data_IF_530734501713
#
_entry.id   IF_530734501713
#
_cell.length_a   1.000
_cell.length_b   1.000
_cell.length_c   1.000
_cell.angle_alpha   90.00
_cell.angle_beta   90.00
_cell.angle_gamma   90.00
#
_symmetry.space_group_name_H-M   'P 1'
#
loop_
_entity.id
_entity.type
_entity.pdbx_description
1 polymer ?
#
# COMPACT_ATOMS: atom_id res chain seq x y z
N UNK A 1 -10.06 18.77 7.75
CA UNK A 1 -9.91 17.96 6.75
C UNK A 1 -9.13 18.95 5.59
N UNK A 2 -7.89 19.60 5.47
CA UNK A 2 -7.51 20.31 4.40
C UNK A 2 -6.98 19.35 3.01
N UNK A 3 -7.02 20.46 2.07
CA UNK A 3 -6.21 19.51 0.78
C UNK A 3 -5.15 19.33 1.25
N UNK A 4 -4.24 18.72 0.01
CA UNK A 4 -2.85 18.32 0.60
C UNK A 4 -2.35 19.64 -0.73
N UNK A 5 -1.05 20.12 -0.54
CA UNK A 5 -0.42 20.97 -1.33
C UNK A 5 0.09 20.28 -2.11
N UNK A 6 0.63 21.07 -3.32
CA UNK A 6 1.71 20.41 -4.59
C UNK A 6 2.32 19.36 -4.21
N UNK A 7 3.28 20.21 -3.19
CA UNK A 7 4.30 18.95 -2.84
C UNK A 7 4.20 17.75 -1.68
N UNK A 8 3.16 17.92 -1.56
CA UNK A 8 2.53 16.70 -0.28
C UNK A 8 2.02 15.84 -1.36
N UNK A 9 0.88 16.16 -2.19
CA UNK A 9 0.76 15.89 -3.41
C UNK A 9 1.70 14.80 -4.30
N UNK A 10 3.02 15.59 -4.83
CA UNK A 10 3.82 14.97 -5.63
C UNK A 10 4.33 13.72 -4.81
N UNK A 11 5.08 13.61 -3.58
CA UNK A 11 5.48 13.10 -2.53
C UNK A 11 4.76 11.73 -2.17
N UNK A 12 3.75 11.85 -1.99
CA UNK A 12 2.20 10.76 -2.08
C UNK A 12 1.92 10.16 -3.38
N UNK A 13 2.20 10.84 -4.87
CA UNK A 13 1.94 9.97 -5.99
C UNK A 13 3.60 9.31 -6.49
N UNK A 14 4.53 9.78 -5.82
CA UNK A 14 5.97 9.20 -6.02
C UNK A 14 5.82 7.60 -5.34
N UNK A 15 5.07 8.09 -4.17
CA UNK A 15 4.87 6.47 -3.55
C UNK A 15 4.42 5.95 -4.16
N UNK A 16 3.00 6.12 -4.39
CA UNK A 16 1.83 5.09 -5.03
C UNK A 16 2.34 4.08 -6.23
N UNK A 17 3.19 5.62 -7.25
CA UNK A 17 3.53 4.70 -8.55
C UNK A 17 4.84 3.92 -8.05
N UNK A 18 5.61 3.75 -6.77
CA UNK A 18 6.79 2.77 -6.83
C UNK A 18 5.28 1.03 -7.02
N UNK A 19 3.69 0.89 -6.58
CA UNK A 19 3.50 -0.12 -6.56
C UNK A 19 2.43 0.02 -7.84
N UNK A 20 1.85 1.09 -8.18
CA UNK A 20 0.87 1.18 -9.17
C UNK A 20 1.34 1.59 -10.57
N UNK A 21 2.84 2.10 -10.76
CA UNK A 21 3.26 2.20 -12.36
C UNK A 21 1.87 3.35 -12.36
N UNK A 22 2.15 3.25 -14.11
CA UNK A 22 0.80 3.89 -14.32
C UNK A 22 -0.52 4.02 -14.44
N UNK A 23 -0.73 2.61 -13.77
CA UNK A 23 -2.21 2.79 -13.13
C UNK A 23 -2.67 3.56 -11.76
N UNK A 24 -1.94 4.58 -11.94
CA UNK A 24 -2.40 5.52 -10.91
C UNK A 24 -3.66 6.21 -10.90
N UNK A 25 -3.66 6.52 -12.31
CA UNK A 25 -4.60 8.09 -13.31
C UNK A 25 -6.38 6.90 -13.01
N UNK A 26 -6.01 5.63 -12.68
CA UNK A 26 -7.66 5.10 -12.62
C UNK A 26 -8.27 5.31 -11.48
N UNK A 27 -6.79 5.95 -10.13
CA UNK A 27 -7.68 5.99 -8.63
C UNK A 27 -7.92 7.03 -8.69
N UNK A 28 -7.97 7.77 -10.12
CA UNK A 28 -8.30 9.47 -9.78
C UNK A 28 -9.44 9.46 -11.17
N UNK A 29 -9.78 8.84 -12.00
CA UNK A 29 -10.88 9.03 -13.28
C UNK A 29 -11.39 7.78 -13.34
N UNK A 30 -11.44 6.53 -12.34
CA UNK A 30 -11.82 5.42 -12.72
C UNK A 30 -13.14 5.23 -11.93
N UNK A 31 -14.50 6.46 -11.90
CA UNK A 31 -15.87 6.06 -11.26
C UNK A 31 -16.40 5.90 -12.43
N UNK A 32 -17.01 4.42 -12.44
CA UNK A 32 -18.27 4.29 -13.48
C UNK A 32 -19.42 4.40 -12.30
N UNK A 33 -19.50 5.22 -11.26
CA UNK A 33 -20.40 5.54 -10.59
C UNK A 33 -20.43 6.93 -10.40
N UNK A 34 -19.96 7.64 -11.80
CA UNK A 34 -19.75 9.15 -12.21
C UNK A 34 -18.92 10.09 -10.26
N UNK A 35 -19.10 9.35 -9.08
CA UNK A 35 -18.45 10.49 -8.23
C UNK A 35 -17.04 10.39 -7.94
N UNK A 36 -16.21 11.59 -8.35
CA UNK A 36 -14.60 11.96 -8.34
C UNK A 36 -14.04 11.61 -6.63
N UNK A 37 -13.59 10.53 -7.05
CA UNK A 37 -12.13 10.62 -5.24
C UNK A 37 -11.07 11.49 -5.11
N UNK A 38 -11.21 11.83 -4.17
CA UNK A 38 -10.50 12.57 -3.64
C UNK A 38 -9.47 12.51 -2.12
N UNK A 39 -8.00 13.05 -2.29
CA UNK A 39 -7.30 12.84 -1.37
C UNK A 39 -7.42 14.42 -0.79
N UNK A 40 -7.36 13.72 0.79
CA UNK A 40 -7.72 14.67 2.24
C UNK A 40 -6.60 14.18 2.99
N UNK A 41 -6.03 15.41 3.86
CA UNK A 41 -5.24 15.41 4.94
C UNK A 41 -5.87 15.77 6.50
N UNK A 42 -5.61 14.89 7.57
CA UNK A 42 -5.80 15.43 8.81
C UNK A 42 -4.72 14.51 9.60
N UNK A 43 -4.37 15.55 10.83
CA UNK A 43 -3.32 14.82 11.76
C UNK A 43 -2.39 14.20 11.01
N UNK A 44 -1.62 14.67 10.11
CA UNK A 44 -0.35 14.42 9.56
C UNK A 44 -0.84 12.44 8.24
N UNK A 45 -2.56 12.56 8.10
CA UNK A 45 -2.61 11.23 7.32
C UNK A 45 -3.38 11.41 6.61
N UNK A 46 -3.45 10.88 5.24
CA UNK A 46 -3.70 11.37 3.59
C UNK A 46 -4.75 10.11 3.86
N UNK A 47 -6.21 10.51 3.32
CA UNK A 47 -7.22 9.44 3.50
C UNK A 47 -7.96 9.63 1.96
N UNK A 48 -8.63 8.85 1.16
CA UNK A 48 -9.19 8.91 0.30
C UNK A 48 -9.92 8.34 0.07
N UNK A 49 -11.66 9.07 -0.55
CA UNK A 49 -12.55 9.60 -0.06
C UNK A 49 -13.23 9.98 -1.61
N UNK A 50 -14.43 9.76 -1.19
CA UNK A 50 -15.10 10.19 -2.44
C UNK A 50 -15.61 11.99 -2.46
N UNK A 51 -15.41 12.73 -2.99
CA UNK A 51 -16.04 14.60 -2.90
C UNK A 51 -16.91 14.63 -2.14
N UNK A 52 -17.65 14.20 -2.60
CA UNK A 52 -19.35 14.38 -2.38
C UNK A 52 -19.04 14.58 -0.36
N UNK A 53 -18.49 13.38 -0.14
CA UNK A 53 -18.81 12.82 1.42
C UNK A 53 -17.16 14.10 2.06
N UNK A 54 -16.21 14.13 1.33
CA UNK A 54 -15.26 15.07 1.65
C UNK A 54 -15.54 16.28 2.14
N UNK A 55 -16.84 16.71 1.31
CA UNK A 55 -17.34 18.35 1.81
C UNK A 55 -18.53 18.14 2.30
N UNK A 56 -18.86 17.30 2.52
CA UNK A 56 -20.08 16.93 4.49
C UNK A 56 -19.22 17.29 5.20
N UNK A 57 -17.88 16.21 5.16
CA UNK A 57 -17.13 16.12 6.18
C UNK A 57 -16.38 17.36 6.69
N UNK A 58 -16.73 18.74 6.22
CA UNK A 58 -16.15 19.82 6.42
C UNK A 58 -17.03 20.09 7.69
N UNK A 59 -18.24 20.05 8.20
CA UNK A 59 -18.74 20.02 8.97
C UNK A 59 -18.81 19.78 10.56
N UNK A 60 -17.82 18.96 10.59
CA UNK A 60 -17.33 18.63 11.53
C UNK A 60 -15.80 18.63 12.20
N UNK A 61 -15.46 19.44 13.19
CA UNK A 61 -14.83 20.26 13.98
C UNK A 61 -13.10 18.97 13.72
N UNK A 62 -11.99 19.47 13.44
CA UNK A 62 -11.29 18.98 13.32
C UNK A 62 -10.65 17.62 14.55
N UNK A 63 -10.85 17.86 15.59
CA UNK A 63 -10.65 17.38 17.19
C UNK A 63 -11.62 16.29 17.36
N UNK A 64 -12.65 16.55 16.61
CA UNK A 64 -14.08 15.43 16.73
C UNK A 64 -14.13 14.41 15.32
N UNK A 65 -13.30 15.34 14.81
CA UNK A 65 -13.19 13.53 13.49
C UNK A 65 -11.68 12.60 13.40
N UNK A 66 -12.19 11.62 13.60
CA UNK A 66 -11.19 10.90 13.58
C UNK A 66 -10.34 10.38 12.32
N UNK A 67 -11.45 9.49 11.65
CA UNK A 67 -11.05 9.39 10.07
C UNK A 67 -12.47 9.05 9.30
N UNK A 68 -12.04 9.29 8.12
CA UNK A 68 -13.12 9.17 7.05
C UNK A 68 -12.49 8.29 5.05
N UNK A 69 -13.47 7.60 5.31
CA UNK A 69 -12.93 6.91 4.08
C UNK A 69 -11.79 6.04 4.34
N UNK A 70 -10.73 5.73 3.40
CA UNK A 70 -9.69 4.62 3.62
C UNK A 70 -8.81 5.30 3.80
N UNK A 71 -7.45 4.98 4.82
CA UNK A 71 -6.78 5.87 5.18
C UNK A 71 -4.78 4.98 4.39
N UNK A 72 -4.78 5.97 3.73
CA UNK A 72 -3.64 5.92 3.05
C UNK A 72 -2.23 5.49 3.25
N UNK A 73 -1.71 6.53 4.48
CA UNK A 73 -1.03 6.22 4.92
C UNK A 73 -0.34 8.08 5.91
N UNK A 74 0.39 7.74 6.44
CA UNK A 74 0.94 9.37 6.73
C UNK A 74 2.23 10.06 6.19
N UNK A 75 2.11 11.60 6.54
CA UNK A 75 3.66 11.83 6.25
C UNK A 75 4.33 11.08 7.41
N UNK A 76 5.81 11.37 7.42
CA UNK A 76 6.89 11.08 8.77
C UNK A 76 7.36 12.95 8.79
N UNK A 77 7.54 12.95 10.01
CA UNK A 77 8.08 14.01 10.45
C UNK A 77 9.27 14.76 9.47
N UNK A 78 10.20 13.51 8.47
CA UNK A 78 11.04 14.28 7.42
C UNK A 78 10.28 14.41 6.45
N UNK A 79 8.89 14.66 6.13
CA UNK A 79 8.16 14.72 5.11
C UNK A 79 8.14 13.61 4.10
N UNK A 80 8.47 12.40 4.43
CA UNK A 80 8.65 10.77 3.62
C UNK A 80 7.08 10.47 4.05
N UNK A 81 6.32 10.29 2.89
CA UNK A 81 5.24 9.39 2.59
C UNK A 81 5.12 7.69 3.54
N UNK A 82 4.45 7.59 4.46
CA UNK A 82 4.84 6.19 4.65
C UNK A 82 3.33 5.64 4.33
N UNK A 83 3.19 4.31 3.89
CA UNK A 83 2.03 3.61 2.99
C UNK A 83 1.62 2.59 4.40
N UNK A 84 0.37 2.66 4.58
CA UNK A 84 -0.37 1.78 5.36
C UNK A 84 -1.00 0.58 4.80
N UNK A 85 -1.03 -0.58 5.76
CA UNK A 85 -1.77 -1.50 4.95
C UNK A 85 -3.23 -1.41 4.84
N UNK A 86 -4.19 -0.48 4.77
CA UNK A 86 -5.17 0.30 4.93
C UNK A 86 -5.53 0.50 3.21
N UNK A 87 -4.28 0.60 2.70
CA UNK A 87 -4.04 1.22 1.48
C UNK A 87 -4.47 0.01 0.15
N UNK A 88 -4.24 -0.92 0.67
CA UNK A 88 -3.89 -2.51 -0.03
C UNK A 88 -4.99 -2.46 -1.21
N UNK A 89 -6.45 -2.68 -0.71
CA UNK A 89 -7.76 -2.48 -1.70
C UNK A 89 -7.48 -1.55 -2.87
N UNK A 90 -7.27 -0.62 -2.53
CA UNK A 90 -7.28 0.23 -3.33
C UNK A 90 -5.78 0.03 -4.32
N UNK A 91 -4.56 -0.39 -3.61
CA UNK A 91 -3.62 -0.39 -5.04
C UNK A 91 -3.33 -1.75 -5.26
N UNK A 92 -3.90 -2.99 -4.54
CA UNK A 92 -3.76 -4.38 -5.57
C UNK A 92 -3.95 -4.48 -6.66
N UNK A 93 -5.27 -4.06 -6.96
CA UNK A 93 -5.54 -3.96 -8.47
C UNK A 93 -5.46 -3.45 -9.44
N UNK A 94 -4.39 -1.98 -8.95
CA UNK A 94 -3.51 -1.41 -9.80
C UNK A 94 -1.94 -2.04 -9.53
N UNK A 95 -1.96 -2.85 -9.19
CA UNK A 95 0.07 -3.13 -9.04
C UNK A 95 0.26 -3.58 -10.28
N UNK A 96 1.31 -3.12 -11.03
CA UNK A 96 2.03 -3.94 -11.73
C UNK A 96 2.56 -5.20 -11.49
N UNK A 97 3.52 -5.13 -10.44
CA UNK A 97 4.36 -6.03 -9.75
C UNK A 97 3.80 -7.10 -9.19
N UNK A 98 3.95 -7.99 -8.99
CA UNK A 98 3.49 -8.97 -8.10
C UNK A 98 3.76 -10.14 -7.42
N UNK A 99 3.52 -10.91 -6.46
CA UNK A 99 4.45 -11.83 -5.88
C UNK A 99 3.74 -12.91 -5.21
N UNK A 100 3.22 -14.05 -5.59
CA UNK A 100 2.55 -14.88 -4.92
C UNK A 100 3.21 -15.90 -3.78
N UNK A 101 2.58 -16.08 -3.00
CA UNK A 101 3.24 -16.69 -1.58
C UNK A 101 2.83 -18.12 -1.78
N UNK A 102 3.41 -19.06 -1.37
CA UNK A 102 2.85 -20.35 -1.12
C UNK A 102 1.95 -20.60 0.18
N UNK A 103 1.10 -21.46 0.41
CA UNK A 103 0.06 -21.35 1.63
C UNK A 103 1.60 -21.50 3.16
N UNK A 104 2.86 -22.19 3.05
CA UNK A 104 3.80 -22.16 4.19
C UNK A 104 4.22 -20.92 4.10
N UNK A 105 4.60 -19.83 3.26
CA UNK A 105 5.34 -19.01 3.15
C UNK A 105 4.11 -17.85 3.87
N UNK A 106 3.01 -18.18 3.78
CA UNK A 106 1.48 -16.34 4.43
C UNK A 106 1.69 -16.45 5.70
N UNK A 107 1.91 -17.33 7.00
CA UNK A 107 2.06 -16.99 8.07
C UNK A 107 3.50 -16.17 8.48
N UNK A 108 4.31 -16.78 7.75
CA UNK A 108 5.79 -16.14 8.06
C UNK A 108 5.37 -14.72 7.96
N UNK A 109 5.22 -14.60 6.34
CA UNK A 109 4.70 -13.16 6.02
C UNK A 109 3.67 -12.33 6.88
N UNK A 110 3.03 -12.60 7.25
CA UNK A 110 1.64 -11.72 7.95
C UNK A 110 2.02 -11.76 9.35
N UNK A 111 3.26 -12.25 10.03
CA UNK A 111 4.00 -11.92 11.31
C UNK A 111 4.76 -11.28 11.14
N UNK A 112 4.77 -10.86 9.46
CA UNK A 112 6.24 -9.85 9.38
C UNK A 112 7.40 -10.48 9.59
N UNK A 113 7.72 -11.47 8.56
CA UNK A 113 8.71 -11.96 7.95
C UNK A 113 8.92 -11.21 6.72
N UNK A 114 10.33 -11.69 6.03
CA UNK A 114 10.26 -11.17 4.95
C UNK A 114 9.87 -12.40 4.01
N UNK A 115 9.92 -12.13 2.83
CA UNK A 115 9.49 -13.47 1.86
C UNK A 115 10.92 -14.00 0.88
N UNK A 116 10.52 -15.09 1.55
CA UNK A 116 11.87 -15.62 1.16
C UNK A 116 11.99 -16.40 -0.08
N UNK A 117 13.00 -17.02 -1.02
CA UNK A 117 12.75 -17.91 -2.22
C UNK A 117 11.97 -19.10 -1.99
N UNK A 118 12.29 -20.09 -1.15
CA UNK A 118 11.24 -21.10 -0.47
C UNK A 118 9.69 -20.98 -0.67
N UNK A 119 9.69 -19.66 -0.29
CA UNK A 119 7.87 -19.22 0.10
C UNK A 119 7.18 -18.64 -1.46
N UNK A 120 8.53 -17.92 -2.38
CA UNK A 120 7.64 -17.63 -3.66
C UNK A 120 6.89 -19.23 -4.19
N UNK A 121 5.83 -19.31 -4.66
CA UNK A 121 4.85 -19.90 -5.98
C UNK A 121 5.13 -19.17 -7.27
N UNK A 122 4.57 -17.92 -7.59
CA UNK A 122 4.78 -17.26 -8.45
C UNK A 122 5.19 -15.70 -8.16
N UNK A 123 5.39 -15.05 -9.57
CA UNK A 123 5.65 -13.61 -9.41
C UNK A 123 5.39 -13.26 -10.99
N UNK A 124 5.35 -12.21 -11.25
CA UNK A 124 5.40 -11.09 -12.59
C UNK A 124 7.00 -11.14 -12.81
N UNK A 125 7.21 -11.28 -14.55
CA UNK A 125 8.11 -10.95 -15.10
C UNK A 125 8.93 -10.24 -15.03
N UNK A 126 10.16 -9.29 -15.56
CA UNK A 126 11.05 -8.43 -15.42
C UNK A 126 10.73 -7.39 -13.85
N UNK A 127 10.28 -8.16 -12.78
CA UNK A 127 10.43 -7.11 -12.03
C UNK A 127 12.30 -6.36 -11.52
N UNK A 128 12.52 -5.68 -10.88
CA UNK A 128 13.48 -4.52 -10.92
C UNK A 128 14.06 -4.70 -9.65
N UNK A 129 15.25 -4.77 -9.30
CA UNK A 129 15.62 -5.01 -7.88
C UNK A 129 14.77 -3.74 -7.33
N UNK A 130 14.78 -3.66 -6.22
CA UNK A 130 14.31 -2.28 -5.41
C UNK A 130 12.90 -1.39 -5.53
N UNK A 131 11.83 -2.53 -6.66
CA UNK A 131 11.07 -2.28 -7.00
C UNK A 131 9.72 -2.60 -5.85
N UNK A 132 8.83 -1.77 -5.57
CA UNK A 132 7.56 -1.46 -4.90
C UNK A 132 6.60 -2.92 -5.60
N UNK A 133 6.24 -4.23 -4.78
CA UNK A 133 5.60 -5.44 -5.32
C UNK A 133 4.41 -5.39 -4.00
N UNK A 134 3.54 -6.02 -4.82
CA UNK A 134 2.13 -6.67 -4.00
C UNK A 134 2.63 -8.11 -3.52
N UNK A 135 1.71 -8.42 -2.45
CA UNK A 135 2.26 -9.73 -2.12
C UNK A 135 1.02 -10.39 -1.58
N UNK A 136 0.42 -11.36 -2.42
CA UNK A 136 -0.56 -12.27 -2.58
C UNK A 136 -0.02 -13.53 -2.07
N UNK A 137 -1.53 -14.50 -1.74
CA UNK A 137 -1.60 -15.40 -1.71
C UNK A 137 -1.81 -16.25 -3.36
N UNK A 138 -1.55 -17.62 -3.24
CA UNK A 138 -2.16 -18.23 -3.86
C UNK A 138 -3.65 -18.59 -4.91
N UNK A 139 -4.46 -17.82 -4.14
CA UNK A 139 -5.90 -17.51 -4.41
C UNK A 139 -5.81 -16.47 -4.33
N UNK A 140 -4.76 -15.52 -5.07
CA UNK A 140 -5.41 -13.74 -5.30
C UNK A 140 -5.79 -12.60 -4.26
N UNK A 141 -5.89 -13.47 -3.43
CA UNK A 141 -5.64 -12.55 -2.25
C UNK A 141 -5.10 -11.41 -2.09
N UNK A 142 -4.80 -10.49 -1.63
CA UNK A 142 -4.05 -9.25 -1.55
C UNK A 142 -3.36 -9.60 0.00
N UNK A 143 -1.92 -9.69 0.41
CA UNK A 143 -1.48 -10.25 2.02
C UNK A 143 -0.67 -8.80 2.27
N UNK A 144 0.25 -8.18 1.61
CA UNK A 144 0.45 -6.69 1.55
C UNK A 144 1.30 -6.38 0.61
N UNK A 145 2.35 -5.01 1.40
CA UNK A 145 3.52 -4.46 0.49
C UNK A 145 4.57 -5.05 0.67
N UNK A 146 5.62 -5.23 -0.22
CA UNK A 146 7.16 -5.67 -0.44
C UNK A 146 7.99 -4.34 -1.37
N UNK A 147 8.71 -5.16 -0.65
CA UNK A 147 9.65 -4.32 -1.89
C UNK A 147 10.79 -5.23 -2.37
N UNK A 148 11.02 -5.61 -3.72
CA UNK A 148 12.39 -6.70 -4.42
C UNK A 148 13.51 -6.61 -3.94
N UNK A 149 14.28 -7.72 -3.24
CA UNK A 149 15.38 -7.46 -2.89
C UNK A 149 16.30 -8.31 -3.93
N UNK A 150 16.12 -8.48 -4.84
CA UNK A 150 16.54 -8.74 -6.08
C UNK A 150 15.86 -8.45 -7.49
N UNK A 151 16.21 -8.51 -8.63
CA UNK A 151 15.99 -8.82 -10.00
C UNK A 151 14.96 -10.33 -9.76
N UNK A 152 14.30 -10.14 -10.74
CA UNK A 152 13.80 -11.62 -11.04
C UNK A 152 14.37 -12.32 -11.95
N UNK A 153 15.70 -12.13 -12.32
CA UNK A 153 16.49 -12.84 -13.24
C UNK A 153 17.76 -14.00 -12.21
N UNK A 154 18.36 -12.68 -11.14
CA UNK A 154 18.81 -12.97 -9.81
C UNK A 154 17.68 -13.85 -9.04
N UNK A 155 16.29 -13.52 -8.54
CA UNK A 155 15.96 -14.39 -7.72
C UNK A 155 15.59 -15.57 -7.99
N UNK A 156 15.75 -15.91 -9.63
CA UNK A 156 15.57 -17.37 -9.93
C UNK A 156 16.74 -18.39 -9.45
N UNK A 157 17.74 -17.84 -9.36
CA UNK A 157 19.67 -18.16 -9.09
C UNK A 157 19.49 -18.18 -7.35
N UNK A 158 18.41 -17.88 -6.66
CA UNK A 158 19.19 -17.45 -5.34
C UNK A 158 18.91 -18.66 -4.34
N UNK A 159 19.54 -19.50 -3.20
CA UNK A 159 19.13 -20.51 -2.27
C UNK A 159 17.53 -20.30 -1.62
N UNK A 160 17.25 -21.23 -1.42
CA UNK A 160 16.13 -21.55 -1.21
C UNK A 160 15.71 -20.23 0.64
N UNK A 161 16.79 -20.29 1.13
CA UNK A 161 16.74 -19.39 2.27
C UNK A 161 16.89 -17.71 1.85
N UNK A 162 17.50 -17.45 0.70
CA UNK A 162 17.74 -16.26 0.11
C UNK A 162 16.38 -15.11 0.42
N UNK A 163 16.59 -13.64 0.88
CA UNK A 163 15.01 -13.26 0.40
C UNK A 163 14.45 -12.90 -0.71
N UNK A 164 13.86 -12.81 -1.25
CA UNK A 164 13.47 -11.79 -2.60
C UNK A 164 12.33 -10.67 -2.68
N UNK A 165 11.89 -10.79 -1.46
CA UNK A 165 11.58 -9.32 -0.98
C UNK A 165 11.07 -8.83 0.69
N UNK A 166 11.72 -7.45 0.36
CA UNK A 166 11.77 -6.78 2.16
C UNK A 166 10.11 -6.48 2.76
N UNK A 167 9.41 -7.21 3.77
CA UNK A 167 8.18 -6.92 3.88
C UNK A 167 8.35 -5.09 4.16
N UNK A 168 6.92 -4.50 4.07
CA UNK A 168 7.10 -3.51 3.93
C UNK A 168 5.91 -3.31 4.92
N UNK A 169 4.55 -3.88 4.77
CA UNK A 169 3.68 -3.58 5.69
C UNK A 169 2.59 -4.77 5.10
N UNK A 170 1.94 -5.91 6.34
CA UNK A 170 0.84 -6.85 5.73
C UNK A 170 0.07 -6.85 6.78
N UNK A 171 -0.86 -7.47 6.10
CA UNK A 171 -2.65 -7.58 6.89
C UNK A 171 -2.35 -8.23 7.95
N UNK A 172 -1.30 -8.86 9.11
CA UNK A 172 -1.07 -8.75 10.33
C UNK A 172 -1.32 -7.85 10.67
N UNK A 173 -0.91 -6.90 10.46
CA UNK A 173 -0.58 -5.64 10.92
C UNK A 173 -2.21 -5.29 11.77
N UNK A 174 -3.12 -5.24 11.39
CA UNK A 174 -4.36 -5.40 12.24
C UNK A 174 -4.67 -5.92 12.93
N UNK A 175 -4.34 -6.42 13.59
CA UNK A 175 -4.27 -7.83 14.69
C UNK A 175 -2.97 -7.33 16.12
N UNK A 176 -1.57 -6.75 14.93
CA UNK A 176 -1.13 -6.44 15.59
C UNK A 176 -0.61 -4.86 16.42
N UNK A 177 -1.50 -4.07 15.39
CA UNK A 177 -0.72 -2.55 15.22
C UNK A 177 -2.26 -1.66 15.55
N UNK A 178 -2.94 -2.27 15.97
CA UNK A 178 -4.08 -1.31 16.80
C UNK A 178 -4.46 0.05 17.07
N UNK A 179 -3.83 -0.12 18.06
CA UNK A 179 -2.74 0.93 18.59
C UNK A 179 -2.44 2.33 18.06
N UNK A 180 -2.16 1.21 16.59
CA UNK A 180 -0.64 2.54 15.51
C UNK A 180 -1.43 2.95 14.76
N UNK A 181 -2.32 1.95 14.12
CA UNK A 181 -2.84 1.96 12.82
C UNK A 181 -4.03 3.28 12.90
N UNK A 182 -4.83 3.28 13.89
CA UNK A 182 -6.20 4.36 13.88
C UNK A 182 -6.39 5.34 14.86
N UNK A 183 -4.75 5.05 15.87
CA UNK A 183 -4.96 6.22 16.85
C UNK A 183 -4.16 7.29 16.50
N UNK A 184 -4.82 8.60 16.89
CA UNK A 184 -4.21 10.00 16.29
C UNK A 184 -3.27 10.75 17.26
#
# INVERSE_FOLDING_TARGET
>A
MRQLTEAETKTLFEKLATYCGKGISNLITDSASGDRYVFRLQKDRVYYVREKLANLATSVHRDNLLSLGTCLGKFTKTGKFRLHITALPIIAPHSRFKIWVKSNGEMPFMYGGNVLKAHVGRWTEDIPEHQGVVVLSMNDTPLGFGVSARSTAEARRLDPTGIVAFRQADVGEYLREEDTLFTT
#
